data_IF_172949694544
#
_entry.id   IF_172949694544
#
_cell.length_a   1.000
_cell.length_b   1.000
_cell.length_c   1.000
_cell.angle_alpha   90.00
_cell.angle_beta   90.00
_cell.angle_gamma   90.00
#
_symmetry.space_group_name_H-M   'P 1'
#
loop_
_entity.id
_entity.type
_entity.pdbx_description
1 polymer ?
#
# COMPACT_ATOMS: atom_id res chain seq x y z
N UNK A 1 20.70 -4.84 17.62
CA UNK A 1 19.78 -3.59 16.68
C UNK A 1 18.58 -4.26 16.37
N UNK A 2 18.07 -3.66 16.88
CA UNK A 2 16.43 -3.65 17.00
C UNK A 2 16.05 -2.25 15.57
N UNK A 3 15.78 -2.98 13.94
CA UNK A 3 15.28 -2.28 13.10
C UNK A 3 14.28 -0.94 13.67
N UNK A 4 14.29 0.11 13.28
CA UNK A 4 13.28 0.74 13.78
C UNK A 4 12.26 0.76 12.26
N UNK A 5 11.14 0.66 12.58
CA UNK A 5 9.86 0.42 12.08
C UNK A 5 10.73 2.16 10.77
N UNK A 6 10.53 1.82 9.77
CA UNK A 6 11.26 3.14 8.53
C UNK A 6 9.90 3.77 8.27
N UNK A 7 9.70 5.13 8.76
CA UNK A 7 8.81 5.79 8.75
C UNK A 7 8.51 5.89 7.50
N UNK A 8 6.94 5.07 7.94
CA UNK A 8 6.26 4.82 6.94
C UNK A 8 5.77 6.36 5.82
N UNK A 9 5.90 6.28 4.44
CA UNK A 9 5.71 7.44 3.91
C UNK A 9 4.10 7.78 4.32
N UNK A 10 3.92 9.23 3.99
CA UNK A 10 2.44 9.78 3.87
C UNK A 10 1.64 9.31 2.65
N UNK A 11 2.23 8.69 1.12
CA UNK A 11 1.73 8.31 0.33
C UNK A 11 0.89 6.98 1.10
N UNK A 12 2.01 5.73 1.78
CA UNK A 12 1.40 4.47 1.88
C UNK A 12 -0.02 4.53 3.38
N UNK A 13 0.49 5.88 3.84
CA UNK A 13 -0.41 5.92 4.75
C UNK A 13 -1.89 6.41 4.07
N UNK A 14 -1.55 7.62 3.24
CA UNK A 14 -3.50 7.75 2.73
C UNK A 14 -3.95 6.44 2.09
N UNK A 15 -3.21 5.72 1.11
CA UNK A 15 -3.20 4.81 0.68
C UNK A 15 -4.10 3.56 1.27
N UNK A 16 -3.54 3.45 2.34
CA UNK A 16 -4.26 2.59 3.08
C UNK A 16 -5.33 3.25 4.28
N UNK A 17 -5.29 4.19 4.15
CA UNK A 17 -6.74 4.91 5.16
C UNK A 17 -7.51 4.76 3.72
N UNK A 18 -7.85 5.10 2.38
CA UNK A 18 -8.22 4.77 0.87
C UNK A 18 -8.86 3.46 1.06
N UNK A 19 -8.34 2.41 1.32
CA UNK A 19 -8.32 0.77 1.41
C UNK A 19 -9.59 0.78 2.55
N UNK A 20 -9.19 1.13 4.12
CA UNK A 20 -10.00 1.17 5.15
C UNK A 20 -11.54 1.62 4.58
N UNK A 21 -11.54 2.89 3.74
CA UNK A 21 -12.69 3.56 3.56
C UNK A 21 -13.77 2.83 2.61
N UNK A 22 -13.17 1.47 1.98
CA UNK A 22 -13.59 0.68 0.37
C UNK A 22 -13.95 1.45 -0.70
N UNK A 23 -13.12 2.79 -0.66
CA UNK A 23 -13.07 3.59 -2.08
C UNK A 23 -11.89 2.70 -3.02
N UNK A 24 -10.90 2.30 -2.67
CA UNK A 24 -10.00 1.03 -3.27
C UNK A 24 -10.24 -0.21 -2.81
N UNK A 25 -10.45 -1.14 -3.48
CA UNK A 25 -10.00 -2.34 -2.71
C UNK A 25 -9.02 -2.95 -1.85
N UNK A 26 -7.48 -2.46 -3.01
CA UNK A 26 -6.49 -3.00 -2.47
C UNK A 26 -5.27 -2.49 -3.03
N UNK A 27 -4.10 -2.81 -2.73
CA UNK A 27 -2.85 -1.81 -3.31
C UNK A 27 -2.27 -3.24 -4.10
N UNK A 28 -1.51 -2.74 -5.61
CA UNK A 28 -0.84 -3.74 -6.04
C UNK A 28 0.03 -3.26 -6.94
N UNK A 29 1.25 -3.90 -7.74
CA UNK A 29 2.26 -3.41 -8.05
C UNK A 29 2.11 -4.09 -10.00
N UNK A 30 2.35 -2.94 -10.89
CA UNK A 30 1.96 -3.05 -12.25
C UNK A 30 3.13 -2.31 -12.62
N UNK A 31 3.74 -3.00 -13.78
CA UNK A 31 4.63 -2.60 -14.92
C UNK A 31 4.20 -1.47 -15.57
N UNK A 32 5.30 -0.38 -15.56
CA UNK A 32 4.76 1.09 -16.24
C UNK A 32 6.12 1.55 -16.84
N UNK A 33 6.19 0.59 -18.31
CA UNK A 33 7.40 1.37 -19.10
C UNK A 33 8.69 0.74 -18.48
N UNK A 34 8.70 -0.16 -17.73
CA UNK A 34 10.18 -0.93 -17.16
C UNK A 34 10.48 -0.63 -15.74
N UNK A 35 9.18 0.30 -15.06
CA UNK A 35 9.39 0.98 -13.82
C UNK A 35 8.03 -0.41 -12.92
N UNK A 36 8.08 -1.21 -11.67
CA UNK A 36 7.20 -1.27 -10.74
C UNK A 36 6.89 -0.27 -10.58
N UNK A 37 5.24 0.14 -10.87
CA UNK A 37 4.54 1.27 -10.17
C UNK A 37 3.49 0.99 -9.21
N UNK A 38 3.28 1.35 -8.34
CA UNK A 38 2.39 1.13 -6.83
C UNK A 38 0.84 1.67 -7.32
N UNK A 39 0.13 0.65 -7.38
CA UNK A 39 -1.19 1.65 -7.57
C UNK A 39 -2.45 0.93 -6.59
N UNK A 40 -3.53 1.58 -6.69
CA UNK A 40 -4.80 1.16 -6.44
C UNK A 40 -5.60 0.66 -7.07
N UNK A 41 -6.45 -0.75 -6.70
CA UNK A 41 -7.14 -1.49 -7.98
C UNK A 41 -8.32 -1.28 -7.01
N UNK A 42 -9.48 -0.45 -7.91
CA UNK A 42 -11.37 -0.17 -7.18
C UNK A 42 -11.96 -1.80 -7.47
N UNK A 43 -13.09 -1.43 -7.34
CA UNK A 43 -13.50 -3.00 -7.00
C UNK A 43 -13.99 -3.28 -8.52
N UNK A 44 -14.03 -2.05 -9.28
CA UNK A 44 -14.12 -2.96 -10.79
C UNK A 44 -13.19 -3.22 -11.68
N UNK A 45 -11.91 -3.46 -11.15
CA UNK A 45 -11.03 -4.04 -11.46
C UNK A 45 -9.71 -2.85 -12.30
N UNK A 46 -10.45 -1.87 -12.02
CA UNK A 46 -9.23 -0.54 -13.00
C UNK A 46 -8.08 -0.10 -11.89
N UNK A 47 -7.15 0.60 -12.18
CA UNK A 47 -6.29 1.14 -11.89
C UNK A 47 -6.33 2.60 -11.59
N UNK A 48 -5.86 3.40 -10.05
CA UNK A 48 -5.94 4.64 -9.70
C UNK A 48 -4.19 4.87 -10.50
N UNK A 49 -4.15 6.24 -10.47
CA UNK A 49 -2.96 6.60 -10.58
C UNK A 49 -1.27 6.00 -10.44
N UNK A 50 -0.38 5.64 -10.28
CA UNK A 50 0.43 5.61 -10.10
C UNK A 50 1.04 6.13 -8.77
N UNK A 51 1.08 5.73 -7.58
CA UNK A 51 1.22 6.39 -6.36
C UNK A 51 2.88 6.88 -5.99
N UNK A 52 3.49 5.75 -6.37
CA UNK A 52 4.69 5.30 -6.26
C UNK A 52 6.02 4.63 -7.41
N UNK A 53 7.07 4.76 -8.14
CA UNK A 53 7.77 3.96 -8.68
C UNK A 53 8.96 3.69 -8.38
N UNK A 54 9.26 2.40 -8.86
CA UNK A 54 10.44 1.68 -8.07
C UNK A 54 10.64 1.14 -9.41
N UNK A 55 12.75 1.17 -9.28
CA UNK A 55 13.18 0.38 -10.43
C UNK A 55 13.24 -0.81 -10.36
N UNK A 56 13.23 -1.35 -8.95
CA UNK A 56 13.25 -2.97 -8.70
C UNK A 56 12.34 -3.58 -8.35
N UNK A 57 11.64 -4.44 -8.36
CA UNK A 57 10.82 -4.72 -8.17
C UNK A 57 10.27 -4.99 -6.44
N UNK A 58 11.00 -6.12 -6.06
CA UNK A 58 11.01 -6.12 -4.71
C UNK A 58 10.56 -4.80 -3.81
N UNK A 59 11.33 -3.64 -3.97
CA UNK A 59 11.24 -2.61 -3.30
C UNK A 59 9.47 -2.06 -3.48
N UNK A 60 9.11 -2.48 -4.56
CA UNK A 60 7.49 -2.11 -4.84
C UNK A 60 6.56 -3.01 -3.63
N UNK A 61 7.10 -4.32 -4.19
CA UNK A 61 6.23 -5.44 -3.72
C UNK A 61 6.39 -4.92 -2.01
N UNK A 62 7.80 -4.65 -1.37
CA UNK A 62 7.90 -4.29 0.45
C UNK A 62 7.59 -2.83 0.33
N UNK A 63 6.80 -2.02 -0.57
CA UNK A 63 6.19 -0.94 -0.24
C UNK A 63 4.12 -1.46 -0.27
N UNK A 64 4.01 -2.42 -1.06
CA UNK A 64 2.72 -2.78 -1.39
C UNK A 64 2.20 -3.58 0.20
N UNK A 65 3.52 -4.17 0.76
CA UNK A 65 3.21 -5.19 2.01
C UNK A 65 2.89 -4.08 3.26
N UNK A 66 3.64 -3.00 3.18
CA UNK A 66 3.27 -2.13 4.23
C UNK A 66 1.89 -1.24 4.32
N UNK A 67 1.51 -1.19 2.79
CA UNK A 67 0.34 -0.38 2.74
C UNK A 67 -0.80 -1.71 3.35
N UNK A 68 -0.71 -3.06 3.03
CA UNK A 68 -1.64 -3.88 3.38
C UNK A 68 -1.99 -4.37 5.28
N UNK A 69 -0.35 -3.99 5.76
CA UNK A 69 -0.39 -3.97 6.81
C UNK A 69 -0.72 -2.71 7.75
N UNK A 70 -1.01 -1.78 6.98
CA UNK A 70 -1.77 -0.52 7.73
C UNK A 70 -2.97 -0.51 7.40
N UNK A 71 -3.62 -0.79 6.06
CA UNK A 71 -4.91 -1.45 6.06
C UNK A 71 -5.57 -2.46 6.68
N UNK A 72 -4.69 -3.23 7.29
CA UNK A 72 -5.51 -4.06 8.34
C UNK A 72 -6.18 -3.45 9.54
N UNK A 73 -7.41 -3.49 9.58
CA UNK A 73 -7.87 -2.95 10.96
C UNK A 73 -7.41 -3.22 12.00
N UNK A 74 -6.60 -2.20 12.92
CA UNK A 74 -6.29 -2.75 14.51
C UNK A 74 -6.88 -3.68 14.97
N UNK A 75 -6.76 -4.72 15.22
CA UNK A 75 -7.50 -5.62 16.18
C UNK A 75 -8.24 -4.64 17.51
N UNK A 76 -9.44 -4.58 17.62
CA UNK A 76 -10.03 -3.91 18.57
C UNK A 76 -8.92 -4.02 19.90
N UNK A 77 -8.07 -3.39 20.60
CA UNK A 77 -7.95 -3.31 21.90
C UNK A 77 -9.08 -2.82 22.66
N UNK A 78 -10.03 -3.79 22.74
CA UNK A 78 -11.47 -3.59 23.79
C UNK A 78 -11.09 -5.33 24.10
N UNK A 79 -10.33 -5.57 25.17
CA UNK A 79 -10.26 -6.78 25.71
C UNK A 79 -10.30 -6.19 27.40
N UNK A 80 -11.16 -5.76 28.03
CA UNK A 80 -11.33 -5.82 29.73
C UNK A 80 -10.40 -4.18 29.86
#
# INVERSE_FOLDING_TARGET
MMTTISETTVWQRNLASVIRSGLIDRAEVVELRGLHAVVGIYKDGSYSAPLAKYSERRRAEDAVAIVHRLAEPAALVEAN
#
